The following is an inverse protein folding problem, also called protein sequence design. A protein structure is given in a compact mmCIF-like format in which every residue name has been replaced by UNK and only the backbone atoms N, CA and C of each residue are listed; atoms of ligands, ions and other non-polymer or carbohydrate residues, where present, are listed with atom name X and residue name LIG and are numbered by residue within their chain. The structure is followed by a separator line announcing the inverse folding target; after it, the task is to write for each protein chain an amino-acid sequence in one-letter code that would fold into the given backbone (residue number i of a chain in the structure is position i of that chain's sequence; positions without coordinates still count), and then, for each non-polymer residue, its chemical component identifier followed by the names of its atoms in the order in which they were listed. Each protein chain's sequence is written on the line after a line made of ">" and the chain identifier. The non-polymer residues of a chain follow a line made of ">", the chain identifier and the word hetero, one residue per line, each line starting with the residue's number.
data_IF_234395252667
#
_entry.id   IF_234395252667
#
_cell.length_a   1.000
_cell.length_b   1.000
_cell.length_c   1.000
_cell.angle_alpha   90.00
_cell.angle_beta   90.00
_cell.angle_gamma   90.00
#
_symmetry.space_group_name_H-M   'P 1'
#
loop_
_entity.id
_entity.type
_entity.pdbx_description
1 polymer ?
#
# COMPACT_ATOMS: atom_id res chain seq x y z
N UNK A 1 5.41 12.52 0.01
CA UNK A 1 4.42 13.25 -0.69
C UNK A 1 3.96 14.41 -0.07
N UNK A 2 4.29 14.27 1.66
CA UNK A 2 4.09 15.48 2.44
C UNK A 2 5.25 17.10 1.66
N UNK A 3 6.62 16.17 1.79
CA UNK A 3 7.38 17.49 0.85
C UNK A 3 6.76 18.11 -0.36
N UNK A 4 6.23 17.06 -1.07
CA UNK A 4 5.85 17.62 -2.43
C UNK A 4 4.44 18.74 -2.11
N UNK A 5 3.78 18.51 -1.64
CA UNK A 5 2.47 19.20 -0.89
C UNK A 5 2.92 20.20 -0.26
N UNK A 6 3.99 20.72 0.74
CA UNK A 6 4.48 21.65 1.51
C UNK A 6 5.12 22.63 -0.03
N UNK A 7 5.74 22.05 -0.94
CA UNK A 7 6.07 22.94 -2.07
C UNK A 7 4.88 23.40 -3.02
N UNK A 8 4.09 22.62 -2.79
CA UNK A 8 2.83 23.45 -3.44
C UNK A 8 2.26 24.24 -3.12
N UNK A 9 2.23 24.24 -1.85
CA UNK A 9 1.31 25.33 -0.56
C UNK A 9 2.59 26.56 -0.74
N UNK A 10 3.78 26.45 -0.83
CA UNK A 10 4.85 27.13 -0.97
C UNK A 10 4.40 27.80 -2.15
N UNK A 11 4.22 27.20 -3.44
CA UNK A 11 4.22 28.10 -4.39
C UNK A 11 3.13 28.69 -5.17
N UNK A 12 1.68 28.24 -4.48
CA UNK A 12 0.57 28.98 -4.30
C UNK A 12 0.87 30.14 -3.66
N UNK A 13 1.35 30.61 -2.58
CA UNK A 13 2.10 31.67 -1.93
C UNK A 13 2.81 32.30 -3.30
N UNK A 14 3.99 31.99 -2.70
CA UNK A 14 4.71 32.77 -4.13
C UNK A 14 4.01 33.10 -5.31
N UNK A 15 3.02 32.66 -6.16
CA UNK A 15 2.29 33.11 -7.25
C UNK A 15 1.51 34.19 -7.25
N UNK A 16 1.52 34.27 -6.07
CA UNK A 16 0.21 35.37 -5.51
C UNK A 16 0.95 36.84 -5.35
N UNK A 17 2.60 36.44 -5.76
CA UNK A 17 3.53 37.84 -5.14
C UNK A 17 4.20 38.49 -6.62
N UNK A 18 3.13 37.40 -7.92
CA UNK A 18 3.79 37.47 -9.29
C UNK A 18 3.34 38.97 -9.87
N UNK A 19 4.40 39.97 -10.38
CA UNK A 19 3.85 41.33 -10.77
C UNK A 19 3.74 40.91 -12.41
N UNK A 20 2.68 42.09 -12.85
CA UNK A 20 2.47 42.10 -13.95
C UNK A 20 1.82 40.64 -14.41
N UNK A 21 1.42 40.11 -13.92
CA UNK A 21 0.66 39.02 -14.14
C UNK A 21 -0.85 38.93 -14.10
N UNK A 22 -1.92 38.02 -15.32
CA UNK A 22 -2.88 38.33 -15.19
C UNK A 22 -3.89 37.54 -13.87
N UNK A 23 -4.59 38.60 -13.50
CA UNK A 23 -5.08 38.33 -12.06
C UNK A 23 -5.87 36.74 -11.99
N UNK A 24 -6.87 36.72 -13.41
CA UNK A 24 -7.61 35.78 -13.72
C UNK A 24 -6.30 34.41 -13.84
N UNK A 25 -5.74 34.47 -14.77
CA UNK A 25 -4.38 33.41 -14.49
C UNK A 25 -4.24 32.93 -13.57
N UNK A 26 -3.57 33.52 -12.20
CA UNK A 26 -2.88 33.63 -10.89
C UNK A 26 -4.08 32.65 -10.05
N UNK A 27 -5.40 32.99 -9.81
CA UNK A 27 -6.25 32.34 -9.74
C UNK A 27 -6.47 30.72 -10.29
N UNK A 28 -6.70 30.80 -11.57
CA UNK A 28 -6.56 29.65 -12.83
C UNK A 28 -5.85 28.90 -12.28
N UNK A 29 -4.15 29.13 -11.75
CA UNK A 29 -2.85 27.87 -11.10
C UNK A 29 -3.44 27.92 -9.69
N UNK A 30 -3.75 28.74 -9.49
CA UNK A 30 -3.54 28.90 -7.67
C UNK A 30 -4.90 27.02 -7.69
N UNK A 31 -6.13 27.51 -8.18
CA UNK A 31 -7.18 26.61 -8.22
C UNK A 31 -6.62 25.27 -8.37
N UNK A 32 -5.59 25.58 -9.28
CA UNK A 32 -5.02 23.76 -9.79
C UNK A 32 -4.23 22.97 -8.95
N UNK A 33 -3.24 24.37 -8.18
CA UNK A 33 -2.10 23.73 -7.33
C UNK A 33 -3.37 23.35 -6.02
N UNK A 34 -4.13 24.00 -5.57
CA UNK A 34 -5.12 23.57 -4.58
C UNK A 34 -5.71 22.32 -4.41
N UNK A 35 -6.42 22.09 -5.27
CA UNK A 35 -6.86 20.59 -6.08
C UNK A 35 -5.82 19.56 -5.77
N UNK A 36 -4.66 19.85 -6.25
CA UNK A 36 -4.03 19.05 -6.63
C UNK A 36 -3.13 18.39 -4.63
N UNK A 37 -3.34 19.82 -4.09
CA UNK A 37 -2.94 19.51 -2.87
C UNK A 37 -3.81 18.73 -1.51
N UNK A 38 -5.10 18.96 -2.23
CA UNK A 38 -6.69 18.05 -1.53
C UNK A 38 -6.18 16.80 -1.82
N UNK A 39 -6.06 15.89 -3.17
CA UNK A 39 -5.31 14.86 -3.19
C UNK A 39 -4.42 14.10 -2.27
N UNK A 40 -3.40 15.10 -2.92
CA UNK A 40 -2.30 14.55 -1.31
C UNK A 40 -2.57 14.34 -0.09
N UNK A 41 -3.52 15.14 0.16
CA UNK A 41 -3.15 15.57 1.92
C UNK A 41 -4.79 14.26 2.18
N UNK A 42 -5.14 13.84 0.93
CA UNK A 42 -6.24 12.20 1.26
C UNK A 42 -5.50 10.89 1.07
N UNK A 43 -4.55 11.29 0.13
CA UNK A 43 -3.26 9.51 0.01
C UNK A 43 -2.46 9.81 1.14
N UNK A 44 -2.23 11.16 1.72
CA UNK A 44 -1.68 10.85 3.09
C UNK A 44 -2.42 10.49 4.16
N UNK A 45 -3.17 10.74 4.03
CA UNK A 45 -4.40 10.05 5.41
C UNK A 45 -4.59 8.59 5.05
N UNK A 46 -4.83 8.27 3.38
CA UNK A 46 -4.90 6.80 3.66
C UNK A 46 -3.77 6.00 3.82
N UNK A 47 -2.90 6.78 3.07
CA UNK A 47 -1.22 5.73 3.76
C UNK A 47 -0.88 5.70 4.99
N UNK A 48 -1.59 6.82 5.58
CA UNK A 48 -0.63 6.83 7.05
C UNK A 48 -1.78 5.67 8.07
N UNK A 49 -3.11 5.97 7.49
CA UNK A 49 -3.81 4.81 8.40
C UNK A 49 -3.38 3.23 7.59
N UNK A 50 -3.27 2.94 6.64
CA UNK A 50 -3.00 1.72 6.08
C UNK A 50 -1.66 1.54 7.03
N UNK A 51 -0.35 2.52 6.89
CA UNK A 51 0.85 2.28 7.72
C UNK A 51 0.75 1.94 9.13
N UNK A 52 -0.45 2.90 9.90
CA UNK A 52 -0.84 2.13 11.00
C UNK A 52 -1.32 0.39 11.51
N UNK A 53 -2.30 0.35 10.36
CA UNK A 53 -2.31 -0.92 10.49
C UNK A 53 -1.52 -2.31 10.31
N UNK A 54 -0.60 -1.65 9.65
CA UNK A 54 0.73 -2.66 9.30
C UNK A 54 1.83 -2.97 10.33
N UNK A 55 1.77 -1.69 11.06
CA UNK A 55 3.07 -1.72 12.45
C UNK A 55 2.36 -2.84 13.51
N UNK A 56 1.02 -2.91 13.48
CA UNK A 56 0.58 -3.81 14.57
C UNK A 56 0.79 -5.60 14.32
N UNK A 57 1.46 -5.70 12.95
CA UNK A 57 1.77 -6.90 12.89
C UNK A 57 3.08 -7.04 13.44
N UNK A 58 3.53 -5.81 13.91
CA UNK A 58 5.00 -6.52 14.83
C UNK A 58 6.11 -6.38 14.15
N UNK A 59 7.17 -7.25 14.85
CA UNK A 59 8.76 -7.92 14.10
C UNK A 59 8.32 -9.28 13.11
N UNK A 60 7.03 -9.25 12.98
CA UNK A 60 6.43 -10.58 12.14
C UNK A 60 7.10 -10.23 10.75
N UNK A 61 8.10 -11.46 10.01
CA UNK A 61 8.76 -10.84 8.60
C UNK A 61 7.62 -11.46 7.79
N UNK A 62 7.61 -10.89 6.76
CA UNK A 62 7.49 -11.16 5.29
C UNK A 62 7.96 -12.36 4.57
N UNK A 63 6.73 -13.43 4.98
CA UNK A 63 6.93 -14.96 4.71
C UNK A 63 7.79 -15.43 5.54
N UNK A 64 7.53 -15.27 6.97
CA UNK A 64 7.86 -16.01 8.05
C UNK A 64 7.43 -17.65 8.24
N UNK A 65 7.72 -18.04 8.80
CA UNK A 65 7.65 -19.83 8.75
C UNK A 65 8.04 -20.43 9.89
N UNK A 66 7.02 -19.91 10.88
CA UNK A 66 7.40 -20.92 12.14
C UNK A 66 7.92 -22.33 12.17
N UNK A 67 8.64 -22.80 12.88
CA UNK A 67 9.11 -24.17 13.13
C UNK A 67 8.12 -25.00 14.26
N UNK A 68 6.92 -24.04 14.78
CA UNK A 68 5.86 -24.07 15.91
C UNK A 68 5.14 -24.81 14.85
N UNK A 69 3.58 -24.99 15.65
CA UNK A 69 2.47 -25.49 14.83
C UNK A 69 2.09 -24.10 14.00
N UNK A 70 1.34 -23.92 12.74
CA UNK A 70 0.68 -23.17 12.38
C UNK A 70 -0.36 -22.64 12.88
N UNK A 71 -0.21 -21.53 12.75
CA UNK A 71 -0.93 -20.03 13.74
C UNK A 71 -1.53 -19.51 12.02
N UNK A 72 -2.87 -19.38 11.79
CA UNK A 72 -3.63 -18.52 11.22
C UNK A 72 -3.37 -17.08 10.98
N UNK A 73 -3.46 -16.49 9.95
CA UNK A 73 -3.11 -14.88 9.81
C UNK A 73 -4.50 -14.54 10.53
N UNK A 74 -3.76 -12.84 11.24
CA UNK A 74 -5.37 -12.58 12.04
C UNK A 74 -6.36 -11.77 10.99
N UNK A 75 -7.26 -12.37 11.28
CA UNK A 75 -8.63 -11.91 9.96
C UNK A 75 -9.19 -10.15 10.08
N UNK A 76 -8.77 -9.75 11.55
CA UNK A 76 -9.24 -8.15 11.30
C UNK A 76 -7.75 -7.88 10.82
N UNK A 77 -6.87 -7.70 11.08
CA UNK A 77 -5.71 -6.95 10.45
C UNK A 77 -5.70 -7.35 8.70
N UNK A 78 -5.72 -8.65 8.10
CA UNK A 78 -5.85 -8.84 6.81
C UNK A 78 -7.13 -8.55 6.41
N UNK A 79 -8.30 -7.68 7.16
CA UNK A 79 -9.55 -7.13 6.40
C UNK A 79 -9.45 -5.62 6.48
N UNK A 80 -8.29 -4.97 7.86
CA UNK A 80 -7.84 -4.19 7.67
C UNK A 80 -6.58 -3.09 6.77
N UNK A 81 -6.00 -4.65 6.01
CA UNK A 81 -5.16 -4.03 5.04
C UNK A 81 -5.70 -3.39 3.89
N UNK A 82 -7.03 -4.95 3.13
CA UNK A 82 -7.66 -4.96 2.31
C UNK A 82 -8.26 -3.65 2.27
N UNK A 83 -9.35 -3.08 3.14
CA UNK A 83 -9.80 -1.58 3.35
C UNK A 83 -8.74 -0.62 2.95
N UNK A 84 -7.89 -0.13 4.07
CA UNK A 84 -6.62 0.62 3.88
C UNK A 84 -6.09 0.76 2.13
N UNK A 85 -5.80 -0.27 1.90
CA UNK A 85 -5.53 -0.32 0.19
C UNK A 85 -6.71 -0.09 -0.95
N UNK A 86 -8.11 -0.51 -0.40
CA UNK A 86 -9.07 -0.04 -0.97
C UNK A 86 -9.04 1.79 -0.86
N UNK A 87 -8.88 2.54 0.28
CA UNK A 87 -9.15 3.69 0.53
C UNK A 87 -8.01 4.42 -0.30
N UNK A 88 -6.65 4.14 -0.73
CA UNK A 88 -5.84 4.46 -1.85
C UNK A 88 -6.31 4.57 -2.83
N UNK A 89 -6.85 2.98 -3.34
CA UNK A 89 -7.23 2.94 -4.69
C UNK A 89 -8.24 3.93 -5.11
N UNK A 90 -9.28 4.24 -4.12
CA UNK A 90 -10.90 4.92 -4.48
C UNK A 90 -10.04 6.47 -4.38
N UNK A 91 -9.09 7.01 -3.98
CA UNK A 91 -8.78 8.17 -3.83
C UNK A 91 -7.93 8.39 -5.34
N UNK A 92 -7.02 7.21 -5.84
CA UNK A 92 -6.41 8.06 -6.91
C UNK A 92 -7.03 7.53 -8.39
N UNK A 93 -8.31 6.93 -8.10
CA UNK A 93 -9.45 6.84 -8.93
C UNK A 93 -10.21 8.14 -9.15
N UNK A 94 -10.64 8.77 -7.99
CA UNK A 94 -11.11 9.49 -7.92
C UNK A 94 -10.39 11.20 -8.39
N UNK A 95 -9.13 10.86 -8.59
CA UNK A 95 -8.24 12.07 -9.20
C UNK A 95 -8.10 11.60 -10.47
N UNK A 96 -8.12 10.54 -11.34
CA UNK A 96 -8.12 10.22 -12.84
C UNK A 96 -6.57 9.07 -13.02
N UNK A 97 -6.44 8.76 -11.80
CA UNK A 97 -5.76 8.02 -11.79
C UNK A 97 -5.93 6.38 -11.96
N UNK A 98 -6.12 5.61 -13.04
CA UNK A 98 -6.00 4.59 -13.57
C UNK A 98 -5.39 3.78 -12.90
N UNK A 99 -5.83 2.77 -11.75
CA UNK A 99 -5.05 1.50 -11.21
C UNK A 99 -5.44 0.19 -12.02
N UNK A 100 -4.70 -0.13 -13.27
CA UNK A 100 -4.59 -1.82 -13.58
C UNK A 100 -4.93 -2.65 -12.89
N UNK A 101 -5.69 -3.28 -13.16
CA UNK A 101 -5.48 -5.10 -12.27
C UNK A 101 -4.14 -5.53 -13.43
N UNK A 102 -3.21 -6.45 -12.24
CA UNK A 102 -2.04 -6.91 -12.85
C UNK A 102 -2.41 -8.19 -12.88
N UNK A 103 -1.86 -8.99 -14.09
CA UNK A 103 -1.66 -10.62 -13.77
C UNK A 103 -1.55 -10.69 -12.13
N UNK A 104 -2.12 -11.32 -11.47
CA UNK A 104 -2.08 -12.20 -10.33
C UNK A 104 -0.89 -13.52 -10.43
N UNK A 105 -0.13 -13.77 -9.56
CA UNK A 105 0.67 -14.61 -9.72
C UNK A 105 0.05 -16.14 -9.36
N UNK A 106 0.73 -16.84 -10.10
CA UNK A 106 0.15 -17.97 -9.96
C UNK A 106 -0.20 -18.83 -8.97
N UNK A 107 -1.15 -19.64 -8.33
CA UNK A 107 -1.84 -20.09 -7.60
C UNK A 107 -0.36 -21.31 -6.98
N UNK A 108 0.37 -20.86 -5.80
CA UNK A 108 0.91 -21.68 -5.01
C UNK A 108 0.44 -22.96 -4.54
N UNK A 109 0.57 -24.01 -5.69
CA UNK A 109 0.58 -25.67 -5.92
C UNK A 109 1.18 -26.20 -4.24
N UNK A 110 0.40 -26.94 -3.57
CA UNK A 110 1.10 -27.63 -2.40
C UNK A 110 1.74 -28.86 -3.63
N UNK A 111 3.43 -28.86 -2.75
CA UNK A 111 3.87 -30.25 -4.10
C UNK A 111 3.53 -31.26 -2.94
N UNK A 112 3.32 -32.31 -4.30
CA UNK A 112 2.75 -33.40 -4.02
C UNK A 112 3.63 -34.60 -3.76
N UNK A 113 5.22 -34.32 -3.86
CA UNK A 113 5.81 -35.16 -3.42
C UNK A 113 7.87 -34.49 -2.92
N UNK A 114 8.21 -35.24 -1.76
CA UNK A 114 9.26 -34.59 -0.97
C UNK A 114 10.35 -33.92 -1.88
N UNK A 115 10.49 -34.28 -3.19
CA UNK A 115 12.00 -34.05 -3.95
C UNK A 115 11.67 -32.94 -5.35
N UNK A 116 10.55 -32.36 -5.31
CA UNK A 116 9.81 -31.38 -5.83
C UNK A 116 9.81 -29.96 -5.33
N UNK A 117 11.43 -29.61 -5.52
CA UNK A 117 10.66 -28.02 -4.57
C UNK A 117 9.88 -27.28 -5.10
N UNK A 118 8.78 -27.11 -3.95
CA UNK A 118 8.26 -25.57 -4.09
C UNK A 118 8.48 -25.41 -2.15
N UNK A 119 9.04 -24.54 -2.08
CA UNK A 119 8.98 -23.92 -0.87
C UNK A 119 8.38 -22.54 -0.83
N UNK A 120 7.00 -22.72 -0.53
CA UNK A 120 5.86 -21.96 0.40
C UNK A 120 5.74 -22.18 1.32
N UNK A 121 5.67 -23.12 2.48
CA UNK A 121 4.85 -23.43 3.20
C UNK A 121 6.04 -24.90 3.93
N UNK A 122 7.11 -24.23 4.71
CA UNK A 122 7.87 -25.44 5.55
C UNK A 122 7.23 -26.10 6.89
N UNK A 123 6.83 -26.65 6.59
CA UNK A 123 5.97 -27.81 7.35
C UNK A 123 5.92 -29.48 6.63
N UNK A 124 7.43 -29.63 6.44
CA UNK A 124 8.03 -30.76 6.22
C UNK A 124 7.94 -31.76 7.76
N UNK A 125 7.37 -32.33 8.46
CA UNK A 125 6.78 -33.06 9.27
C UNK A 125 7.83 -34.13 9.07
N UNK A 126 8.87 -34.43 9.03
CA UNK A 126 9.66 -35.62 9.26
C UNK A 126 9.31 -36.51 10.09
N UNK A 127 7.88 -37.18 10.13
CA UNK A 127 7.44 -38.76 10.91
C UNK A 127 6.83 -39.66 9.84
N UNK A 128 8.63 -40.30 9.75
CA UNK A 128 8.79 -41.64 9.75
C UNK A 128 10.64 -41.87 9.72
N UNK A 129 11.30 -42.27 10.85
CA UNK A 129 12.47 -43.52 10.12
C UNK A 129 11.57 -45.09 10.85
N UNK A 130 11.83 -45.62 9.67
CA UNK A 130 11.16 -47.30 10.02
C UNK A 130 11.58 -47.96 11.06
N UNK A 131 10.79 -49.12 11.43
CA UNK A 131 11.56 -50.11 10.57
C UNK A 131 10.57 -51.12 11.23
N UNK A 132 10.47 -52.31 10.17
CA UNK A 132 9.79 -54.11 10.52
C UNK A 132 9.74 -54.40 11.92
#
# INVERSE_FOLDING_TARGET
>A
MEDTNGKLKELSNKISEAKNANVSSIEAVKGAINSASDVFERLITALTKLAGVAKEAGDTNIGDTASAAAVAADKDGVEAIIAGVKDIIDVADKSGIEIKPVNFGNQIVVATNATDAIVVLGHITKTSAGIW
#
